data_IF_017139248943
#
_entry.id   IF_017139248943
#
_cell.length_a   1.000
_cell.length_b   1.000
_cell.length_c   1.000
_cell.angle_alpha   90.00
_cell.angle_beta   90.00
_cell.angle_gamma   90.00
#
_symmetry.space_group_name_H-M   'P 1'
#
loop_
_entity.id
_entity.type
_entity.pdbx_description
1 polymer ?
#
# COMPACT_ATOMS: atom_id res chain seq x y z
N UNK A 1 15.98 7.35 14.56
CA UNK A 1 15.48 6.27 13.64
C UNK A 1 13.92 6.97 13.71
N UNK A 2 13.18 6.41 12.33
CA UNK A 2 11.89 6.93 11.97
C UNK A 2 11.37 5.52 11.93
N UNK A 3 9.86 5.44 12.00
CA UNK A 3 9.12 4.31 11.50
C UNK A 3 8.13 4.73 10.82
N UNK A 4 8.53 4.36 9.35
CA UNK A 4 7.70 4.29 8.24
C UNK A 4 6.85 3.35 7.47
N UNK A 5 5.61 3.66 7.21
CA UNK A 5 4.90 2.68 6.98
C UNK A 5 4.82 2.49 5.04
N UNK A 6 4.55 1.41 4.73
CA UNK A 6 4.61 1.38 3.14
C UNK A 6 3.05 0.77 2.32
N UNK A 7 2.16 1.33 1.91
CA UNK A 7 1.07 0.91 1.40
C UNK A 7 1.13 0.61 -0.26
N UNK A 8 0.65 -0.64 -0.71
CA UNK A 8 0.81 -0.99 -2.46
C UNK A 8 0.36 -1.57 -2.93
N UNK A 9 -0.38 -1.61 -4.14
CA UNK A 9 -1.37 -2.57 -4.84
C UNK A 9 -0.82 -3.93 -4.75
N UNK A 10 -1.99 -5.13 -4.90
CA UNK A 10 -0.46 -6.50 -5.54
C UNK A 10 0.00 -6.15 -6.80
N UNK A 11 0.37 -5.64 -7.60
CA UNK A 11 1.47 -5.42 -8.84
C UNK A 11 2.43 -5.14 -8.42
N UNK A 12 3.16 -6.48 -9.19
CA UNK A 12 4.99 -6.64 -9.22
C UNK A 12 5.51 -5.46 -9.82
N UNK A 13 5.41 -4.56 -10.55
CA UNK A 13 5.02 -3.16 -11.52
C UNK A 13 5.18 -2.07 -10.31
N UNK A 14 4.30 -2.09 -8.96
CA UNK A 14 4.85 -1.35 -8.56
C UNK A 14 5.02 -1.21 -7.33
N UNK A 15 5.34 -2.95 -6.89
CA UNK A 15 5.79 -3.01 -5.12
C UNK A 15 7.79 -3.54 -5.93
N UNK A 16 7.73 -3.78 -7.01
CA UNK A 16 9.83 -3.56 -6.98
C UNK A 16 10.53 -2.69 -7.10
N UNK A 17 10.01 -1.56 -7.76
CA UNK A 17 10.76 -0.17 -6.74
C UNK A 17 10.79 0.02 -5.69
N UNK A 18 9.94 -0.03 -4.77
CA UNK A 18 10.07 -0.30 -3.65
C UNK A 18 11.18 -0.65 -2.71
N UNK A 19 11.13 -2.01 -2.96
CA UNK A 19 12.04 -3.08 -2.24
C UNK A 19 13.64 -2.67 -2.25
N UNK A 20 13.90 -2.11 -2.93
CA UNK A 20 15.39 -1.23 -2.72
C UNK A 20 15.58 -0.08 -1.74
N UNK A 21 14.23 0.68 -1.97
CA UNK A 21 14.24 1.71 -1.29
C UNK A 21 13.87 1.27 0.40
N UNK A 22 13.11 0.55 0.19
CA UNK A 22 13.00 -0.36 1.61
C UNK A 22 14.08 -0.52 2.47
N UNK A 23 15.13 -1.60 1.26
CA UNK A 23 16.42 -2.03 1.98
C UNK A 23 17.27 -0.79 2.26
N UNK A 24 17.48 -0.29 1.68
CA UNK A 24 17.84 1.20 1.77
C UNK A 24 17.39 2.09 3.59
N UNK A 25 16.12 2.36 3.56
CA UNK A 25 15.77 2.54 4.92
C UNK A 25 16.27 1.97 6.19
N UNK A 26 15.69 0.56 5.99
CA UNK A 26 16.23 -0.44 7.34
C UNK A 26 18.03 -0.05 7.37
N UNK A 27 18.88 -0.24 6.44
CA UNK A 27 20.10 -0.60 6.46
C UNK A 27 20.95 0.97 7.33
N UNK A 28 19.47 2.01 7.18
CA UNK A 28 20.21 3.62 7.89
C UNK A 28 19.50 3.66 9.12
N UNK A 29 18.99 2.25 9.60
CA UNK A 29 18.28 2.45 11.40
C UNK A 29 16.82 2.53 11.41
N UNK A 30 16.05 2.56 10.18
CA UNK A 30 14.60 2.87 10.49
C UNK A 30 13.94 1.73 10.01
N UNK A 31 12.54 1.62 11.20
CA UNK A 31 11.82 0.63 11.07
C UNK A 31 10.97 0.74 9.88
N UNK A 32 10.78 0.06 9.11
CA UNK A 32 9.57 -0.19 8.01
C UNK A 32 8.29 -1.37 8.37
N UNK A 33 7.07 -0.97 8.22
CA UNK A 33 6.18 -1.66 8.10
C UNK A 33 5.66 -1.79 6.87
N UNK A 34 5.54 -2.74 5.96
CA UNK A 34 5.02 -2.41 4.71
C UNK A 34 3.41 -3.90 4.35
N UNK A 35 2.48 -2.94 4.24
CA UNK A 35 0.95 -3.56 4.00
C UNK A 35 1.15 -3.95 2.65
N UNK A 36 0.84 -5.25 2.21
CA UNK A 36 0.47 -5.58 1.07
C UNK A 36 -0.12 -6.88 0.73
N UNK A 37 -0.47 -7.98 -0.02
CA UNK A 37 -0.81 -8.96 -0.14
C UNK A 37 -0.05 -9.88 -0.03
N UNK A 38 -0.17 -11.03 0.33
CA UNK A 38 0.29 -12.83 -0.03
C UNK A 38 0.90 -12.77 -0.74
N UNK A 39 0.66 -12.63 -2.45
CA UNK A 39 1.25 -12.69 -3.26
C UNK A 39 3.12 -12.29 -3.25
N UNK A 40 2.93 -10.95 -2.98
CA UNK A 40 4.14 -10.31 -2.27
C UNK A 40 5.02 -10.70 -1.15
N UNK A 41 4.60 -11.37 -0.40
CA UNK A 41 4.84 -12.02 0.98
C UNK A 41 6.76 -11.74 1.17
N UNK A 42 6.96 -12.66 0.61
CA UNK A 42 8.27 -13.45 0.46
C UNK A 42 9.01 -12.32 0.06
N UNK A 43 8.71 -11.48 -1.10
CA UNK A 43 9.89 -10.77 -1.59
C UNK A 43 9.82 -9.05 -0.45
N UNK A 44 8.84 -8.95 0.17
CA UNK A 44 8.49 -7.83 1.02
C UNK A 44 9.50 -8.34 2.24
N UNK A 45 9.18 -9.38 2.93
CA UNK A 45 9.97 -9.88 3.85
C UNK A 45 11.56 -10.07 3.76
N UNK A 46 12.19 -10.16 2.53
CA UNK A 46 13.47 -10.18 2.62
C UNK A 46 14.06 -9.26 2.27
N UNK A 47 13.31 -7.82 2.59
CA UNK A 47 13.89 -6.73 2.57
C UNK A 47 14.74 -6.37 3.73
N UNK A 48 13.78 -7.46 4.59
CA UNK A 48 13.83 -7.05 6.60
C UNK A 48 12.64 -6.19 7.02
N UNK A 49 11.26 -5.69 6.16
CA UNK A 49 10.86 -4.96 6.45
C UNK A 49 9.65 -6.46 7.40
N UNK A 50 8.58 -5.55 8.52
CA UNK A 50 8.24 -6.09 8.66
C UNK A 50 6.40 -5.85 7.79
N UNK A 51 5.66 -7.24 7.27
CA UNK A 51 4.64 -7.71 6.33
C UNK A 51 3.64 -7.43 7.36
N UNK A 52 2.69 -6.99 6.85
CA UNK A 52 1.06 -6.89 7.26
C UNK A 52 0.45 -7.45 5.79
N UNK A 53 -0.32 -8.32 6.00
CA UNK A 53 -1.19 -8.92 5.07
C UNK A 53 -2.55 -7.96 4.95
N UNK A 54 -2.96 -7.59 3.66
CA UNK A 54 -3.97 -7.00 3.21
C UNK A 54 -5.29 -8.17 3.04
N UNK A 55 -4.77 -8.85 2.35
CA UNK A 55 -5.98 -10.52 2.80
C UNK A 55 -6.13 -10.63 3.77
N UNK A 56 -6.18 -10.77 4.62
CA UNK A 56 -6.51 -10.69 6.19
C UNK A 56 -7.33 -9.87 6.68
N UNK A 57 -7.89 -8.54 5.98
CA UNK A 57 -8.88 -7.44 6.14
C UNK A 57 -9.84 -8.19 5.14
N UNK A 58 -11.13 -8.66 5.79
CA UNK A 58 -12.27 -9.34 4.89
C UNK A 58 -13.04 -8.46 4.08
N UNK A 59 -12.33 -8.16 2.48
CA UNK A 59 -13.22 -7.81 1.97
C UNK A 59 -14.22 -8.55 1.15
N UNK A 60 -15.33 -8.32 1.53
CA UNK A 60 -16.62 -9.23 1.15
C UNK A 60 -16.20 -9.70 -0.53
N UNK A 61 -15.48 -8.84 -1.49
CA UNK A 61 -15.24 -9.32 -3.10
C UNK A 61 -14.48 -9.82 -2.97
N UNK A 62 -13.89 -11.29 -2.91
CA UNK A 62 -13.38 -12.00 -4.02
C UNK A 62 -13.66 -11.96 -4.93
N UNK A 63 -12.59 -11.06 -5.84
CA UNK A 63 -13.35 -11.17 -7.54
C UNK A 63 -12.71 -12.03 -8.14
N UNK A 64 -13.87 -12.21 -8.74
CA UNK A 64 -14.14 -13.76 -9.82
C UNK A 64 -13.23 -13.12 -11.05
N UNK A 65 -12.55 -14.67 -11.73
CA UNK A 65 -11.30 -14.35 -13.05
C UNK A 65 -12.04 -13.70 -13.97
N UNK A 66 -13.31 -13.77 -14.12
CA UNK A 66 -13.91 -12.54 -15.04
C UNK A 66 -13.56 -11.11 -14.73
N UNK A 67 -13.82 -10.90 -13.34
CA UNK A 67 -13.59 -9.50 -12.57
C UNK A 67 -11.76 -9.05 -12.69
N UNK A 68 -11.46 -10.10 -12.55
CA UNK A 68 -10.06 -9.87 -12.51
C UNK A 68 -9.35 -9.30 -14.00
N UNK A 69 -10.14 -10.22 -14.89
CA UNK A 69 -10.30 -9.68 -16.39
C UNK A 69 -9.53 -8.31 -16.60
N UNK A 70 -11.13 -7.90 -16.18
CA UNK A 70 -11.93 -6.49 -16.56
C UNK A 70 -11.24 -5.43 -15.47
N UNK A 71 -9.98 -5.46 -14.59
CA UNK A 71 -9.56 -4.11 -14.07
C UNK A 71 -8.50 -3.97 -14.79
N UNK A 72 -8.17 -4.38 -15.95
CA UNK A 72 -6.82 -3.66 -16.96
C UNK A 72 -7.66 -3.15 -17.84
N UNK A 73 -9.16 -3.67 -18.42
CA UNK A 73 -9.54 -2.97 -19.69
C UNK A 73 -10.62 -1.62 -19.32
N UNK A 74 -11.54 -1.95 -18.22
CA UNK A 74 -12.64 -0.90 -17.57
C UNK A 74 -11.67 -0.65 -16.68
N UNK A 75 -12.42 1.12 -17.21
CA UNK A 75 -11.78 1.87 -16.32
C UNK A 75 -12.64 2.35 -15.44
N UNK A 76 -14.06 2.32 -15.77
CA UNK A 76 -15.32 2.58 -14.28
C UNK A 76 -15.05 1.14 -13.47
N UNK A 77 -14.97 0.09 -14.13
CA UNK A 77 -14.71 -1.44 -12.68
C UNK A 77 -14.12 -0.53 -12.35
N UNK A 78 -12.57 -0.71 -12.50
CA UNK A 78 -11.26 -0.64 -12.08
C UNK A 78 -11.22 0.50 -10.76
N UNK A 79 -11.65 1.55 -11.23
CA UNK A 79 -12.13 2.67 -10.11
C UNK A 79 -13.01 2.41 -8.67
N UNK A 80 -13.87 1.47 -9.30
CA UNK A 80 -15.37 1.12 -8.51
C UNK A 80 -14.51 0.30 -6.97
N UNK A 81 -13.47 -0.51 -7.86
CA UNK A 81 -12.64 -1.38 -7.27
C UNK A 81 -11.95 -0.79 -6.03
N UNK A 82 -10.98 0.40 -6.70
CA UNK A 82 -10.05 1.11 -5.73
C UNK A 82 -11.03 1.89 -4.56
N UNK A 83 -11.90 2.37 -5.25
CA UNK A 83 -12.82 2.99 -4.17
C UNK A 83 -13.48 1.84 -2.92
N UNK A 84 -13.83 0.82 -3.42
CA UNK A 84 -14.63 -0.14 -2.25
C UNK A 84 -13.61 -0.52 -1.39
N UNK A 85 -12.36 -0.87 -2.12
CA UNK A 85 -10.72 -1.30 -1.07
C UNK A 85 -10.62 -0.18 -0.11
N UNK A 86 -10.71 0.63 -0.33
CA UNK A 86 -10.26 2.29 0.15
C UNK A 86 -11.63 2.40 1.73
N UNK A 87 -12.52 2.40 1.07
CA UNK A 87 -13.92 2.00 2.06
C UNK A 87 -13.77 0.81 3.05
N UNK A 88 -13.21 -0.59 2.60
CA UNK A 88 -13.21 -1.59 3.60
C UNK A 88 -11.91 -1.71 4.32
N UNK A 89 -10.53 -0.57 3.86
CA UNK A 89 -9.41 -0.96 4.72
C UNK A 89 -9.08 0.24 5.64
N UNK A 90 -10.45 1.49 5.54
CA UNK A 90 -10.02 3.04 6.12
C UNK A 90 -10.29 2.90 7.63
N UNK A 91 -11.24 1.85 7.87
CA UNK A 91 -11.57 1.75 9.42
C UNK A 91 -10.34 0.98 10.41
N UNK A 92 -10.23 -0.63 9.90
CA UNK A 92 -9.10 -0.88 10.58
C UNK A 92 -7.88 -0.61 10.61
N UNK A 93 -7.48 -0.09 9.24
CA UNK A 93 -6.00 0.45 8.98
C UNK A 93 -6.03 1.95 9.94
N UNK A 94 -6.89 2.68 9.89
CA UNK A 94 -7.09 3.59 10.90
C UNK A 94 -6.33 3.72 12.15
N UNK A 95 -7.03 2.16 12.83
CA UNK A 95 -6.82 2.15 14.21
C UNK A 95 -5.60 1.45 14.53
N UNK A 96 -5.28 0.85 13.21
CA UNK A 96 -3.75 0.54 13.65
C UNK A 96 -2.57 1.10 13.43
N UNK A 97 -2.97 2.53 12.84
CA UNK A 97 -1.86 3.60 11.88
C UNK A 97 -2.13 4.35 13.70
N UNK A 98 -3.15 4.18 14.37
CA UNK A 98 -3.12 5.33 15.44
C UNK A 98 -2.24 4.54 16.88
N UNK A 99 -2.03 3.13 16.67
CA UNK A 99 -1.27 2.23 17.71
C UNK A 99 -0.12 2.61 17.13
N UNK A 100 0.46 2.14 15.96
CA UNK A 100 1.63 2.26 15.38
C UNK A 100 2.27 3.58 15.50
N UNK A 101 1.70 4.87 15.25
CA UNK A 101 2.14 5.94 15.22
C UNK A 101 3.24 5.99 14.39
N UNK A 102 3.40 5.92 12.65
CA UNK A 102 4.28 6.13 12.19
C UNK A 102 4.78 7.95 11.83
N UNK A 103 6.27 7.98 11.39
CA UNK A 103 6.78 9.27 11.50
C UNK A 103 6.10 9.84 9.81
N UNK A 104 5.96 8.98 8.90
CA UNK A 104 5.27 8.90 7.33
C UNK A 104 5.12 7.69 7.04
N UNK A 105 4.01 8.35 6.49
CA UNK A 105 3.35 6.79 5.03
C UNK A 105 3.91 7.05 3.97
N UNK A 106 3.68 5.88 3.14
CA UNK A 106 4.21 5.85 1.69
C UNK A 106 3.84 5.07 1.05
N UNK A 107 3.25 5.76 -0.07
CA UNK A 107 1.97 5.09 -0.66
C UNK A 107 2.26 5.01 -2.24
N UNK A 108 1.79 3.84 -2.59
CA UNK A 108 1.88 3.65 -4.55
C UNK A 108 0.61 4.73 -4.81
N UNK A 109 0.88 5.10 -5.97
CA UNK A 109 0.12 6.52 -6.33
C UNK A 109 -1.68 5.85 -6.77
N UNK A 110 -1.42 4.42 -6.69
CA UNK A 110 -2.56 3.31 -6.79
C UNK A 110 -3.27 3.44 -5.97
N UNK A 111 -2.60 3.29 -4.24
CA UNK A 111 -3.12 2.74 -2.60
C UNK A 111 -3.88 4.18 -2.73
N UNK A 112 -4.77 4.68 -3.14
CA UNK A 112 -5.13 5.91 -2.43
C UNK A 112 -5.40 5.82 -1.04
N UNK A 113 -5.83 4.45 -0.49
CA UNK A 113 -6.77 4.48 0.92
C UNK A 113 -4.97 5.16 2.07
N UNK A 114 -3.97 4.80 1.58
CA UNK A 114 -2.82 5.05 2.21
C UNK A 114 -2.78 6.96 2.54
N UNK A 115 -3.01 7.66 1.15
CA UNK A 115 -3.42 9.09 1.14
C UNK A 115 -4.42 9.63 1.60
N UNK A 116 -5.85 8.60 2.19
CA UNK A 116 -6.54 9.66 2.81
C UNK A 116 -6.18 9.14 4.47
N UNK A 117 -5.96 8.18 4.89
CA UNK A 117 -5.27 8.07 5.94
C UNK A 117 -4.57 8.67 6.38
N UNK A 118 -3.08 8.88 5.86
CA UNK A 118 -2.64 10.30 6.11
C UNK A 118 -3.14 11.41 6.42
N UNK A 119 -3.49 11.98 5.64
CA UNK A 119 -4.08 13.27 5.83
C UNK A 119 -4.94 12.94 7.21
N UNK A 120 -6.08 11.92 7.31
CA UNK A 120 -7.31 11.90 8.41
C UNK A 120 -6.12 12.28 9.68
N UNK A 121 -5.16 11.75 9.82
CA UNK A 121 -4.38 11.21 10.93
C UNK A 121 -3.65 12.18 10.94
N UNK A 122 -3.02 13.24 9.93
CA UNK A 122 -1.97 13.99 9.99
C UNK A 122 -0.35 13.72 10.06
N UNK A 123 -0.70 12.98 9.45
CA UNK A 123 1.10 12.27 8.77
C UNK A 123 1.40 12.55 7.75
N UNK A 124 2.65 12.50 7.51
CA UNK A 124 3.51 12.95 6.24
C UNK A 124 3.00 12.28 5.48
N UNK A 125 3.05 12.26 4.08
CA UNK A 125 2.99 11.58 3.31
C UNK A 125 3.63 11.67 1.83
N UNK A 126 4.24 10.75 1.40
CA UNK A 126 5.21 10.53 0.47
C UNK A 126 4.48 9.13 -0.61
N UNK A 127 4.18 9.97 -1.72
CA UNK A 127 3.82 9.30 -3.07
C UNK A 127 4.97 8.61 -3.80
N UNK A 128 4.41 7.51 -3.68
CA UNK A 128 5.44 5.99 -4.66
C UNK A 128 4.84 6.23 -6.07
N UNK A 129 5.69 7.20 -7.51
CA UNK A 129 5.18 6.89 -8.64
C UNK A 129 5.73 6.05 -9.07
N UNK A 130 5.49 4.59 -10.03
CA UNK A 130 6.14 4.24 -11.05
C UNK A 130 5.96 4.47 -12.43
N UNK A 131 4.98 5.06 -12.51
CA UNK A 131 4.66 5.57 -13.91
C UNK A 131 5.09 6.88 -14.32
N UNK A 132 5.21 7.68 -15.57
CA UNK A 132 5.30 8.96 -15.88
C UNK A 132 4.88 9.69 -14.85
N UNK A 133 5.61 10.61 -14.17
CA UNK A 133 5.41 11.70 -13.49
C UNK A 133 4.45 13.03 -14.17
N UNK A 134 3.48 13.61 -13.80
CA UNK A 134 2.61 14.45 -14.09
C UNK A 134 3.30 15.71 -13.65
N UNK A 135 3.89 16.20 -14.71
CA UNK A 135 4.29 17.47 -14.22
C UNK A 135 2.93 18.51 -14.87
N UNK A 136 2.92 19.24 -13.25
CA UNK A 136 2.08 20.37 -13.56
C UNK A 136 2.39 22.00 -13.98
#
# INVERSE_FOLDING_TARGET
>A
MAKIVFFCIPAFGHTNPTLQVVKELISQGHQVIYYSYNLLKEKIKNTGAKFISCDDYDMEQKLSKEDTSRLGSDLAFSTKILVDTTLALDEKVCTEMKQIQPDCIVADSMAIWGKFIALKLGILFVSSTTTFAFNQ
#
